data_IF_660030273804
#
_entry.id   IF_660030273804
#
_cell.length_a   1.000
_cell.length_b   1.000
_cell.length_c   1.000
_cell.angle_alpha   90.00
_cell.angle_beta   90.00
_cell.angle_gamma   90.00
#
_symmetry.space_group_name_H-M   'P 1'
#
loop_
_entity.id
_entity.type
_entity.pdbx_description
1 polymer ?
#
# COMPACT_ATOMS: atom_id res chain seq x y z
N UNK A 1 -12.96 22.94 8.35
CA UNK A 1 -13.05 21.76 8.95
C UNK A 1 -12.74 20.56 9.66
N UNK A 2 -13.00 21.08 11.26
CA UNK A 2 -12.38 20.40 12.06
C UNK A 2 -12.52 18.79 12.19
N UNK A 3 -11.44 18.12 11.94
CA UNK A 3 -12.01 16.66 12.40
C UNK A 3 -11.82 15.94 14.13
N UNK A 4 -12.73 16.20 14.51
CA UNK A 4 -13.02 16.13 15.91
C UNK A 4 -12.30 14.29 15.83
N UNK A 5 -11.61 14.34 15.64
CA UNK A 5 -10.87 12.61 15.84
C UNK A 5 -10.97 11.94 17.10
N UNK A 6 -12.15 11.22 17.67
CA UNK A 6 -12.45 10.45 18.59
C UNK A 6 -11.34 9.33 18.77
N UNK A 7 -10.36 9.63 20.49
CA UNK A 7 -10.14 8.92 21.43
C UNK A 7 -9.21 7.89 20.97
N UNK A 8 -9.22 7.24 19.65
CA UNK A 8 -8.82 5.95 19.04
C UNK A 8 -7.17 6.03 18.15
N UNK A 9 -6.84 7.40 18.08
CA UNK A 9 -5.12 7.87 17.46
C UNK A 9 -4.09 7.87 18.78
N UNK A 10 -2.93 7.25 18.31
CA UNK A 10 -1.60 7.63 18.75
C UNK A 10 -0.66 8.86 17.89
N UNK A 11 0.51 9.63 18.25
CA UNK A 11 1.15 10.31 17.97
C UNK A 11 0.09 11.68 17.52
N UNK A 12 1.34 12.67 16.84
CA UNK A 12 0.87 14.00 16.67
C UNK A 12 1.49 14.52 15.68
N UNK A 13 0.52 15.56 15.15
CA UNK A 13 1.21 16.31 13.75
C UNK A 13 1.76 17.59 14.00
N UNK A 14 2.64 18.68 14.68
CA UNK A 14 3.43 19.49 15.31
C UNK A 14 3.14 20.92 14.23
N UNK A 15 3.35 20.51 13.16
CA UNK A 15 3.12 21.23 11.95
C UNK A 15 2.77 21.03 10.86
N UNK A 16 1.70 21.12 10.52
CA UNK A 16 0.18 20.81 9.57
C UNK A 16 0.88 20.93 8.08
N UNK A 17 1.93 21.74 8.38
CA UNK A 17 1.70 22.28 7.21
C UNK A 17 2.71 21.60 6.11
N UNK A 18 3.39 20.68 6.46
CA UNK A 18 4.68 19.37 5.89
C UNK A 18 3.84 18.57 5.18
N UNK A 19 4.12 17.95 3.86
CA UNK A 19 3.39 17.17 3.03
C UNK A 19 3.49 16.58 3.71
N UNK A 20 3.05 15.43 3.67
CA UNK A 20 2.29 13.90 4.43
C UNK A 20 2.83 12.73 3.39
N UNK A 21 3.41 11.25 4.12
CA UNK A 21 3.66 10.24 3.78
C UNK A 21 2.98 10.17 4.02
N UNK A 22 1.97 8.83 3.46
CA UNK A 22 0.96 8.29 3.82
C UNK A 22 1.16 6.74 3.38
N UNK A 23 0.75 5.79 4.19
CA UNK A 23 0.35 4.63 4.55
C UNK A 23 -0.82 3.73 4.51
N UNK A 24 -1.46 2.85 4.24
CA UNK A 24 -2.44 2.22 4.86
C UNK A 24 -2.55 0.67 4.51
N UNK A 25 -2.64 -0.21 5.39
CA UNK A 25 -2.96 -1.44 5.48
C UNK A 25 -3.13 -1.91 6.25
N UNK A 26 -3.09 -3.83 6.75
CA UNK A 26 -2.84 -4.13 8.05
C UNK A 26 -2.05 -4.31 9.09
N UNK A 27 -1.79 -4.41 9.79
CA UNK A 27 -0.61 -4.02 10.80
C UNK A 27 0.02 -5.67 10.85
N UNK A 28 0.50 -6.43 10.25
CA UNK A 28 1.23 -7.73 10.09
C UNK A 28 2.15 -7.63 9.26
N UNK A 29 3.40 -8.84 9.83
CA UNK A 29 4.83 -8.48 9.51
C UNK A 29 5.28 -8.66 7.93
N UNK A 30 4.24 -9.10 7.02
CA UNK A 30 4.55 -9.28 5.95
C UNK A 30 3.98 -7.63 5.60
N UNK A 31 3.34 -6.88 5.67
CA UNK A 31 2.98 -5.20 5.41
C UNK A 31 4.21 -4.13 5.92
N UNK A 32 4.87 -4.89 7.05
CA UNK A 32 6.27 -3.83 6.94
C UNK A 32 5.97 -3.05 7.51
N UNK A 33 4.70 -2.38 7.70
CA UNK A 33 4.93 -0.59 8.41
C UNK A 33 5.53 -0.31 9.75
N UNK A 34 5.78 -1.04 10.60
CA UNK A 34 6.80 -0.85 11.19
C UNK A 34 8.62 -0.75 11.07
N UNK A 35 8.62 -1.38 10.01
CA UNK A 35 9.87 -0.80 8.99
C UNK A 35 9.61 0.13 8.59
N UNK A 36 8.65 0.84 7.83
CA UNK A 36 8.81 2.25 7.50
C UNK A 36 8.90 3.34 8.52
N UNK A 37 8.32 2.77 9.20
CA UNK A 37 8.26 3.62 10.87
C UNK A 37 9.72 3.73 11.24
N UNK A 38 10.35 2.65 11.50
CA UNK A 38 11.98 2.91 12.09
C UNK A 38 12.84 3.43 10.63
N UNK A 39 12.61 3.41 9.54
CA UNK A 39 13.11 3.77 8.28
C UNK A 39 13.11 5.21 8.82
N UNK A 40 11.97 5.73 8.43
CA UNK A 40 11.56 7.22 8.80
C UNK A 40 11.89 8.03 10.18
N UNK A 41 12.04 7.17 10.68
CA UNK A 41 12.53 7.39 12.31
C UNK A 41 14.28 8.05 12.54
N UNK A 42 14.56 7.23 11.47
CA UNK A 42 16.39 7.18 11.69
C UNK A 42 16.37 8.21 10.53
N UNK A 43 16.20 8.46 9.37
CA UNK A 43 16.73 9.58 8.53
C UNK A 43 15.97 11.13 8.95
N UNK A 44 16.59 12.04 9.47
CA UNK A 44 16.76 13.21 10.11
C UNK A 44 15.82 14.01 9.07
N UNK A 45 16.32 14.06 7.86
CA UNK A 45 16.54 15.06 6.65
C UNK A 45 15.09 14.55 5.82
N UNK A 46 14.69 13.41 6.21
CA UNK A 46 12.89 13.29 6.08
C UNK A 46 12.19 13.73 6.57
N UNK A 47 12.50 13.75 8.11
CA UNK A 47 11.43 14.40 9.44
C UNK A 47 11.42 15.35 8.99
N UNK A 48 12.48 16.17 8.80
CA UNK A 48 12.87 17.83 8.77
C UNK A 48 11.81 18.21 7.57
N UNK A 49 11.29 17.49 6.51
CA UNK A 49 10.65 17.59 5.59
C UNK A 49 9.60 17.25 4.80
N UNK A 50 8.46 16.34 5.96
CA UNK A 50 7.62 15.76 5.96
C UNK A 50 7.05 14.83 6.75
N UNK A 51 6.08 15.08 7.60
CA UNK A 51 5.13 13.80 8.48
C UNK A 51 5.00 12.67 7.81
N UNK A 52 5.09 12.02 8.84
CA UNK A 52 4.35 10.63 8.64
C UNK A 52 3.01 10.06 9.10
N UNK A 53 1.98 9.69 8.85
CA UNK A 53 1.04 9.08 8.47
C UNK A 53 0.31 7.38 8.16
N UNK A 54 0.26 6.56 9.25
CA UNK A 54 0.19 5.75 9.19
C UNK A 54 -1.36 5.39 9.57
N UNK A 55 -2.20 4.69 8.76
CA UNK A 55 -3.56 3.74 9.01
C UNK A 55 -3.15 2.62 8.87
N UNK A 56 -3.20 1.70 10.07
CA UNK A 56 -2.60 0.42 10.56
C UNK A 56 -3.20 -0.06 11.55
N UNK A 57 -4.30 -1.21 11.50
CA UNK A 57 -4.22 -2.50 12.81
C UNK A 57 -5.26 -1.32 14.06
N UNK A 58 -5.33 -1.85 15.06
CA UNK A 58 -5.50 -1.59 16.41
C UNK A 58 -4.16 -0.75 17.21
N UNK A 59 -4.23 0.05 18.15
CA UNK A 59 -3.41 1.09 18.85
C UNK A 59 -3.20 -0.10 20.33
N UNK A 60 -4.43 -0.37 21.30
CA UNK A 60 -4.42 -1.30 22.00
C UNK A 60 -4.15 -2.88 21.66
N UNK A 61 -2.91 -3.02 22.19
CA UNK A 61 -2.68 -5.27 21.81
C UNK A 61 -3.90 -5.60 22.39
N UNK A 62 -5.19 -5.36 23.42
CA UNK A 62 -6.14 -5.77 24.11
C UNK A 62 -6.92 -5.71 23.43
N UNK A 63 -6.90 -5.30 22.11
CA UNK A 63 -8.31 -5.08 20.79
C UNK A 63 -7.76 -6.20 19.97
N UNK A 64 -6.78 -6.75 19.94
CA UNK A 64 -6.09 -7.65 18.51
C UNK A 64 -6.05 -9.08 19.26
N UNK A 65 -6.64 -10.23 18.47
CA UNK A 65 -6.39 -11.31 18.56
C UNK A 65 -5.21 -12.19 18.22
N UNK A 66 -5.03 -11.13 17.06
CA UNK A 66 -4.22 -11.43 16.19
C UNK A 66 -2.56 -11.38 17.04
N UNK A 67 -1.62 -12.35 16.67
CA UNK A 67 -0.36 -13.09 17.13
C UNK A 67 0.62 -11.90 16.56
N UNK A 68 0.34 -11.49 15.21
CA UNK A 68 1.32 -11.01 14.52
C UNK A 68 1.07 -9.37 14.32
N UNK A 69 -0.22 -9.50 14.55
CA UNK A 69 -0.76 -7.91 14.53
C UNK A 69 -0.19 -7.34 16.12
N UNK A 70 -0.59 -8.18 17.30
CA UNK A 70 0.28 -7.66 18.52
C UNK A 70 1.44 -7.54 18.68
N UNK A 71 2.07 -8.16 17.85
CA UNK A 71 3.62 -8.09 18.09
C UNK A 71 4.19 -6.83 17.49
N UNK A 72 3.41 -6.93 16.24
CA UNK A 72 3.64 -5.47 15.72
C UNK A 72 3.20 -4.08 16.09
N UNK A 73 2.38 -4.00 16.91
CA UNK A 73 1.72 -3.16 18.19
C UNK A 73 2.58 -2.53 18.71
N UNK A 74 3.02 -3.77 19.45
CA UNK A 74 4.19 -3.20 20.64
C UNK A 74 5.88 -2.87 19.80
N UNK A 75 6.03 -3.02 18.82
CA UNK A 75 7.13 -2.85 18.26
C UNK A 75 6.92 -1.38 17.47
N UNK A 76 5.58 -0.94 17.52
CA UNK A 76 4.81 0.30 16.92
C UNK A 76 5.31 1.13 18.06
N UNK A 77 4.77 0.79 19.36
CA UNK A 77 4.93 1.68 20.36
C UNK A 77 6.24 1.98 21.04
N UNK A 78 7.11 0.43 20.82
CA UNK A 78 8.60 0.81 20.82
C UNK A 78 9.02 1.66 20.29
N UNK A 79 8.98 1.66 18.83
CA UNK A 79 9.83 2.78 17.72
C UNK A 79 9.18 4.14 18.33
N UNK A 80 7.45 4.44 18.77
CA UNK A 80 7.76 5.49 18.99
C UNK A 80 7.99 6.27 20.16
N UNK A 81 8.70 5.39 21.37
CA UNK A 81 8.98 6.14 22.38
C UNK A 81 10.44 6.08 22.49
N UNK A 82 11.03 5.28 21.75
CA UNK A 82 12.30 5.14 20.97
C UNK A 82 13.04 6.58 20.31
N UNK A 83 12.43 6.84 19.70
CA UNK A 83 12.58 7.61 18.32
C UNK A 83 11.71 9.03 18.54
N UNK A 84 11.09 9.63 19.88
CA UNK A 84 10.36 10.65 20.04
C UNK A 84 9.93 11.27 18.67
N UNK A 85 8.82 10.05 18.14
CA UNK A 85 7.72 10.82 17.01
C UNK A 85 6.96 11.74 17.12
N UNK A 86 6.88 12.00 18.71
CA UNK A 86 5.64 12.71 18.51
C UNK A 86 6.05 14.16 18.10
N UNK A 87 4.78 14.83 17.10
CA UNK A 87 4.89 16.01 16.90
C UNK A 87 5.38 15.97 15.10
N UNK A 88 5.70 14.72 14.68
CA UNK A 88 6.28 14.27 13.48
C UNK A 88 5.48 13.27 12.54
N UNK A 89 5.21 11.98 13.65
CA UNK A 89 4.44 10.72 13.48
C UNK A 89 2.68 10.94 13.89
N UNK A 90 1.77 10.23 13.03
CA UNK A 90 0.56 10.43 13.32
C UNK A 90 -0.15 8.71 13.00
N UNK A 91 -0.19 7.72 14.46
CA UNK A 91 -0.94 6.40 13.95
C UNK A 91 -2.19 6.59 14.23
N UNK A 92 -3.43 6.11 13.19
CA UNK A 92 -4.74 6.45 13.20
C UNK A 92 -5.07 4.72 13.31
N UNK A 93 -5.76 4.14 13.45
CA UNK A 93 -6.69 3.17 13.77
C UNK A 93 -7.33 2.25 12.83
N UNK A 94 -7.38 0.91 12.05
CA UNK A 94 -7.41 0.62 10.71
C UNK A 94 -8.97 1.72 10.36
N UNK A 95 -9.29 1.80 9.43
CA UNK A 95 -10.13 2.44 8.37
C UNK A 95 -11.23 1.24 7.68
N UNK A 96 -12.44 1.54 7.95
CA UNK A 96 -13.28 0.83 7.32
C UNK A 96 -14.39 1.60 6.41
N UNK A 97 -14.46 2.68 6.59
CA UNK A 97 -15.02 3.21 5.62
C UNK A 97 -14.71 4.18 4.07
N UNK A 98 -15.03 2.88 3.12
CA UNK A 98 -14.17 3.46 1.93
C UNK A 98 -14.34 4.91 1.36
N UNK A 99 -15.45 5.00 1.28
CA UNK A 99 -16.12 6.27 1.19
C UNK A 99 -14.88 7.80 1.72
N UNK A 100 -14.82 7.54 2.87
CA UNK A 100 -14.12 8.40 3.63
C UNK A 100 -12.73 8.21 3.57
N UNK A 101 -12.08 6.71 3.22
CA UNK A 101 -11.03 6.80 2.79
C UNK A 101 -10.34 6.68 1.49
N UNK A 102 -11.19 7.48 0.57
CA UNK A 102 -11.21 7.73 -0.87
C UNK A 102 -10.87 9.40 -0.75
N UNK A 103 -11.49 10.00 0.40
CA UNK A 103 -11.19 11.52 0.89
C UNK A 103 -9.96 11.38 1.35
N UNK A 104 -9.60 10.35 2.30
CA UNK A 104 -8.04 10.76 2.84
C UNK A 104 -7.00 10.42 1.44
N UNK A 105 -7.08 9.83 0.80
CA UNK A 105 -6.14 9.70 -0.09
C UNK A 105 -6.43 11.04 -0.93
N UNK A 106 -7.42 11.99 -1.15
CA UNK A 106 -7.39 12.98 -1.95
C UNK A 106 -6.55 13.93 -0.80
N UNK A 107 -7.16 13.77 0.28
CA UNK A 107 -6.47 14.91 1.11
C UNK A 107 -5.14 14.96 1.39
N UNK A 108 -4.55 13.94 1.31
CA UNK A 108 -3.01 13.71 1.05
C UNK A 108 -2.31 14.24 -0.11
N UNK A 109 -3.08 14.30 -1.32
CA UNK A 109 -2.68 14.48 -2.67
C UNK A 109 -2.71 16.42 -2.63
N UNK A 110 -3.99 17.06 -1.69
CA UNK A 110 -3.56 18.09 -1.24
C UNK A 110 -2.64 18.26 -1.12
N UNK A 111 -1.97 18.11 0.24
CA UNK A 111 -1.18 18.22 0.95
C UNK A 111 0.41 18.48 -0.10
N UNK A 112 0.27 17.71 -0.83
CA UNK A 112 1.37 17.82 -1.99
C UNK A 112 2.17 16.14 -1.85
N UNK A 113 1.58 15.35 -0.93
CA UNK A 113 2.09 14.19 0.14
C UNK A 113 2.31 13.22 -0.90
N UNK A 114 3.15 12.13 -0.06
CA UNK A 114 3.27 10.83 -0.88
C UNK A 114 2.62 9.40 -0.49
N UNK A 115 2.07 8.21 -1.03
CA UNK A 115 1.87 7.19 -0.61
C UNK A 115 3.19 5.70 -0.52
N UNK A 116 3.20 5.73 0.37
CA UNK A 116 4.12 4.49 0.32
C UNK A 116 3.65 3.12 0.79
N UNK A 117 3.93 1.97 0.24
CA UNK A 117 3.92 0.63 0.36
C UNK A 117 5.00 0.12 0.63
N UNK A 118 5.41 -0.19 2.12
CA UNK A 118 6.69 -0.92 2.72
C UNK A 118 6.80 -2.32 2.43
N UNK A 119 5.76 -3.40 1.91
CA UNK A 119 5.80 -4.13 2.12
C UNK A 119 6.68 -5.69 1.82
N UNK A 120 7.50 -5.82 2.72
CA UNK A 120 8.25 -7.29 1.92
C UNK A 120 8.05 -8.11 0.75
N UNK A 121 6.64 -8.10 0.72
CA UNK A 121 6.49 -8.46 -0.94
C UNK A 121 4.91 -8.45 -0.57
N UNK A 122 4.00 -8.15 -1.84
CA UNK A 122 2.83 -7.57 -2.04
C UNK A 122 2.51 -7.98 -3.51
N UNK A 123 1.08 -9.17 -3.59
CA UNK A 123 0.88 -10.11 -4.59
C UNK A 123 0.39 -9.25 -5.20
N UNK A 124 -0.72 -8.14 -4.95
CA UNK A 124 -1.02 -7.22 -6.29
C UNK A 124 -0.98 -5.86 -5.64
N UNK A 125 -1.46 -5.31 -4.89
CA UNK A 125 -1.39 -3.98 -3.85
C UNK A 125 -2.40 -3.36 -4.17
N UNK A 126 -3.67 -3.33 -4.06
CA UNK A 126 -4.61 -2.55 -4.03
C UNK A 126 -4.70 -1.07 -3.98
N UNK A 127 -4.01 -0.76 -2.70
CA UNK A 127 -3.92 0.43 -1.99
C UNK A 127 -2.81 1.53 -2.62
N UNK A 128 -2.19 0.53 -3.77
CA UNK A 128 -1.41 1.19 -4.80
C UNK A 128 -1.97 1.41 -5.74
N UNK A 129 -3.18 1.09 -6.40
CA UNK A 129 -4.17 0.95 -7.68
C UNK A 129 -4.66 2.46 -6.46
N UNK A 130 -5.60 2.36 -5.28
CA UNK A 130 -6.26 3.40 -5.12
C UNK A 130 -5.29 4.90 -4.80
N UNK A 131 -4.12 4.60 -4.73
CA UNK A 131 -3.35 6.10 -4.11
C UNK A 131 -3.27 6.50 -5.80
N UNK A 132 -2.37 5.97 -6.54
CA UNK A 132 -2.20 6.42 -7.91
C UNK A 132 -3.92 7.17 -8.56
N UNK A 133 -4.84 6.25 -8.48
CA UNK A 133 -5.79 6.58 -8.81
C UNK A 133 -6.66 8.27 -8.09
N UNK A 134 -6.00 8.33 -7.02
CA UNK A 134 -6.28 9.91 -6.32
C UNK A 134 -5.29 10.79 -7.20
N UNK A 135 -4.21 10.39 -7.68
CA UNK A 135 -3.33 11.17 -8.18
C UNK A 135 -2.34 11.61 -6.86
N UNK A 136 -2.06 10.64 -5.87
CA UNK A 136 -1.09 10.41 -5.16
C UNK A 136 0.15 9.82 -5.84
N UNK A 137 1.30 10.54 -6.10
CA UNK A 137 2.27 9.74 -6.21
C UNK A 137 2.88 9.16 -5.11
N UNK A 138 2.96 7.80 -5.58
CA UNK A 138 3.35 6.47 -4.73
C UNK A 138 4.99 5.61 -4.97
N UNK A 139 5.68 4.83 -4.05
CA UNK A 139 6.04 4.28 -3.36
C UNK A 139 5.83 3.19 -3.40
N UNK A 140 6.29 1.90 -4.08
CA UNK A 140 5.98 0.94 -3.38
C UNK A 140 6.94 -0.52 -3.61
N UNK A 141 6.94 -1.53 -3.09
CA UNK A 141 7.75 -2.60 -2.80
C UNK A 141 8.21 -3.06 -4.45
N UNK A 142 9.12 -3.59 -4.80
CA UNK A 142 9.46 -4.34 -5.90
C UNK A 142 9.13 -5.56 -6.02
N UNK A 143 8.71 -5.87 -4.48
CA UNK A 143 8.55 -7.43 -4.84
C UNK A 143 7.31 -7.83 -4.70
N UNK A 144 6.78 -8.39 -6.25
CA UNK A 144 5.44 -9.06 -5.98
C UNK A 144 4.88 -7.89 -7.17
N UNK A 145 3.33 -7.40 -7.11
CA UNK A 145 2.38 -7.11 -8.11
C UNK A 145 2.79 -5.32 -8.25
N UNK A 146 3.44 -4.78 -7.46
CA UNK A 146 3.32 -3.48 -7.53
C UNK A 146 4.78 -3.21 -8.54
N UNK A 147 5.50 -3.96 -8.66
CA UNK A 147 6.43 -4.35 -9.53
C UNK A 147 6.03 -4.20 -10.82
N UNK A 148 5.08 -5.09 -11.28
CA UNK A 148 4.06 -4.55 -12.63
C UNK A 148 3.93 -3.13 -12.82
N UNK A 149 3.01 -3.20 -11.99
CA UNK A 149 2.16 -1.85 -11.55
C UNK A 149 2.49 -0.50 -11.79
N UNK A 150 3.51 0.00 -11.25
CA UNK A 150 4.36 0.98 -11.47
C UNK A 150 5.51 1.19 -12.30
N UNK A 151 6.22 1.95 -13.26
CA UNK A 151 6.92 2.29 -14.39
C UNK A 151 7.75 3.12 -13.27
N UNK A 152 8.76 2.94 -13.06
CA UNK A 152 9.65 3.34 -11.91
C UNK A 152 10.11 4.94 -12.55
N UNK A 153 10.25 5.74 -11.88
CA UNK A 153 10.56 7.53 -12.15
C UNK A 153 9.08 7.85 -13.39
N UNK A 154 8.54 7.56 -13.81
CA UNK A 154 7.36 7.89 -14.85
C UNK A 154 5.62 7.69 -13.99
N UNK A 155 5.44 6.67 -13.79
CA UNK A 155 4.21 6.49 -13.09
C UNK A 155 4.41 6.53 -11.44
N UNK A 156 5.52 6.54 -10.84
CA UNK A 156 5.60 6.31 -9.05
C UNK A 156 7.42 5.50 -9.37
N UNK A 157 7.62 5.22 -8.03
CA UNK A 157 9.07 4.67 -7.81
C UNK A 157 8.82 3.55 -7.33
N UNK A 158 9.59 2.62 -7.22
CA UNK A 158 10.34 1.47 -6.93
C UNK A 158 11.35 1.59 -5.27
N UNK A 159 10.87 0.48 -4.45
CA UNK A 159 11.29 0.53 -3.11
C UNK A 159 11.86 -1.04 -2.84
N UNK A 160 12.99 -0.52 -2.09
CA UNK A 160 13.17 -1.78 -1.43
C UNK A 160 12.74 -2.05 -0.38
N UNK A 161 12.53 -2.75 0.40
CA UNK A 161 12.05 -3.24 1.73
C UNK A 161 13.37 -3.82 2.73
N UNK A 162 14.09 -4.20 1.50
CA UNK A 162 15.56 -4.69 2.62
C UNK A 162 16.52 -3.99 2.33
N UNK A 163 16.24 -2.81 1.95
CA UNK A 163 17.42 -2.01 1.85
C UNK A 163 16.43 -0.14 1.97
N UNK A 164 15.63 -0.13 3.52
CA UNK A 164 15.70 0.73 3.91
C UNK A 164 15.76 2.05 4.30
N UNK A 165 17.29 2.03 4.03
CA UNK A 165 17.74 3.63 4.32
C UNK A 165 17.93 4.16 2.42
N UNK A 166 18.12 3.29 1.59
CA UNK A 166 17.69 3.58 0.44
C UNK A 166 16.73 4.38 -0.02
N UNK A 167 15.24 3.73 0.39
CA UNK A 167 14.15 3.63 0.10
C UNK A 167 14.06 5.44 0.83
N UNK A 168 14.13 5.48 1.79
CA UNK A 168 14.42 6.88 2.72
C UNK A 168 15.19 7.80 2.15
N UNK A 169 16.14 7.72 1.25
CA UNK A 169 17.02 8.85 0.24
C UNK A 169 16.28 8.95 -0.88
N UNK A 170 15.53 8.06 -1.55
CA UNK A 170 14.65 8.30 -2.42
C UNK A 170 13.46 9.29 -2.52
N UNK A 171 12.45 9.03 -1.08
CA UNK A 171 12.07 10.00 -0.79
C UNK A 171 12.68 11.30 -0.29
N UNK A 172 13.53 11.23 0.58
CA UNK A 172 14.27 12.68 0.42
C UNK A 172 14.30 13.61 -0.67
N UNK A 173 14.91 12.95 -1.58
CA UNK A 173 15.44 13.05 -2.98
C UNK A 173 13.82 13.56 -3.82
N UNK A 174 12.94 12.77 -3.42
CA UNK A 174 11.96 13.46 -4.52
C UNK A 174 11.01 14.60 -3.51
N UNK A 175 10.94 14.52 -2.28
CA UNK A 175 10.69 16.10 -1.85
C UNK A 175 11.06 17.21 -1.72
N UNK A 176 12.66 17.06 -1.68
CA UNK A 176 13.45 17.83 -2.08
C UNK A 176 13.49 18.42 -3.63
N UNK A 177 13.11 17.53 -4.38
CA UNK A 177 12.90 17.98 -6.25
C UNK A 177 11.36 18.43 -6.53
N UNK A 178 10.31 18.25 -5.24
CA UNK A 178 8.97 19.20 -5.15
C UNK A 178 9.47 20.30 -5.05
N UNK A 179 10.08 20.26 -3.85
CA UNK A 179 10.57 21.99 -3.23
C UNK A 179 11.47 22.59 -4.19
N UNK A 180 12.05 22.11 -4.63
CA UNK A 180 12.53 23.10 -6.41
C UNK A 180 11.75 23.11 -7.27
N UNK A 181 11.20 22.26 -7.84
CA UNK A 181 10.09 22.36 -8.95
C UNK A 181 8.89 21.92 -8.71
N UNK A 182 7.89 22.68 -8.06
CA UNK A 182 6.57 22.18 -7.68
C UNK A 182 5.54 21.12 -9.13
N UNK A 183 6.22 21.28 -10.23
CA UNK A 183 5.72 20.57 -11.22
C UNK A 183 6.51 19.22 -11.04
N UNK A 184 7.61 18.64 -10.47
CA UNK A 184 7.52 17.73 -10.15
C UNK A 184 6.73 16.57 -10.17
N UNK A 185 6.23 17.06 -8.67
CA UNK A 185 4.98 16.55 -8.22
C UNK A 185 3.95 16.21 -8.76
N UNK A 186 3.51 16.87 -10.24
CA UNK A 186 2.63 16.70 -10.98
C UNK A 186 2.76 15.97 -12.15
N UNK A 187 3.78 15.91 -12.39
CA UNK A 187 4.44 14.87 -13.27
C UNK A 187 4.34 13.43 -13.08
N UNK A 188 4.52 13.09 -11.96
CA UNK A 188 4.32 11.51 -11.06
C UNK A 188 2.88 11.25 -10.86
N UNK A 189 2.38 12.49 -10.61
CA UNK A 189 0.65 12.88 -10.87
C UNK A 189 0.13 11.73 -11.22
N UNK A 190 0.09 12.69 -12.67
CA UNK A 190 -0.03 12.42 -13.96
C UNK A 190 0.37 11.32 -14.59
N UNK A 191 1.28 10.71 -14.24
CA UNK A 191 2.07 9.67 -15.18
C UNK A 191 1.13 8.67 -14.36
N UNK A 192 1.23 8.75 -12.64
CA UNK A 192 0.13 7.22 -12.06
C UNK A 192 -1.40 7.32 -12.51
N UNK A 193 -1.98 8.50 -13.03
CA UNK A 193 -3.03 8.57 -13.44
C UNK A 193 -3.17 8.19 -14.41
N UNK A 194 -2.42 8.35 -15.54
CA UNK A 194 -2.64 7.95 -16.74
C UNK A 194 -2.57 6.30 -17.09
N UNK A 195 -1.42 5.72 -16.18
CA UNK A 195 -1.16 4.43 -15.87
C UNK A 195 -2.43 3.40 -15.51
N UNK A 196 -3.25 3.89 -14.77
CA UNK A 196 -4.14 3.33 -14.34
C UNK A 196 -4.87 3.13 -15.20
N UNK A 197 -5.49 4.33 -15.91
CA UNK A 197 -6.60 4.31 -16.81
C UNK A 197 -6.14 3.34 -17.85
N UNK A 198 -4.86 3.27 -18.31
CA UNK A 198 -4.36 2.41 -19.45
C UNK A 198 -5.07 1.18 -19.23
N UNK A 199 -4.40 0.54 -17.88
CA UNK A 199 -4.30 -1.18 -17.45
C UNK A 199 -5.24 -1.30 -15.96
N UNK A 200 -5.91 -0.54 -15.41
CA UNK A 200 -6.26 -0.96 -14.12
C UNK A 200 -7.58 -0.64 -14.05
N UNK A 201 -8.57 -0.87 -14.62
CA UNK A 201 -10.14 -0.15 -14.74
C UNK A 201 -11.06 -1.65 -14.57
N UNK A 202 -11.88 -1.04 -14.12
CA UNK A 202 -12.93 -2.69 -13.84
C UNK A 202 -13.69 -2.85 -15.43
N UNK A 203 -13.66 -1.79 -16.37
CA UNK A 203 -13.93 -1.84 -18.02
C UNK A 203 -13.16 -2.89 -18.68
N UNK A 204 -11.66 -2.42 -18.67
CA UNK A 204 -11.03 -3.49 -19.18
C UNK A 204 -11.34 -4.86 -18.93
N UNK A 205 -11.45 -4.71 -16.79
CA UNK A 205 -11.59 -6.09 -16.41
C UNK A 205 -12.63 -7.14 -17.20
N UNK A 206 -13.70 -6.32 -16.89
CA UNK A 206 -15.06 -7.20 -17.86
C UNK A 206 -14.77 -7.59 -19.16
N UNK A 207 -14.30 -6.07 -19.92
CA UNK A 207 -14.35 -6.92 -21.42
C UNK A 207 -13.46 -8.24 -21.59
N UNK A 208 -12.09 -8.34 -20.90
CA UNK A 208 -11.16 -9.31 -20.93
C UNK A 208 -11.75 -10.30 -20.18
N UNK A 209 -12.47 -10.28 -19.31
CA UNK A 209 -13.05 -11.70 -18.84
C UNK A 209 -14.45 -12.16 -19.58
N UNK A 210 -15.19 -11.38 -20.50
CA UNK A 210 -16.57 -12.35 -21.12
C UNK A 210 -15.86 -12.61 -22.19
N UNK A 211 -14.78 -11.96 -22.86
CA UNK A 211 -13.98 -12.67 -23.99
C UNK A 211 -13.61 -14.15 -23.71
N UNK A 212 -12.77 -14.25 -22.95
CA UNK A 212 -12.14 -15.56 -22.05
C UNK A 212 -13.37 -16.46 -21.73
N UNK A 213 -14.57 -15.82 -20.92
CA UNK A 213 -15.14 -17.05 -20.77
C UNK A 213 -16.03 -17.28 -21.99
N UNK A 214 -16.68 -16.73 -23.08
CA UNK A 214 -16.18 -17.29 -24.52
C UNK A 214 -15.83 -18.38 -24.93
N UNK A 215 -14.82 -17.64 -25.03
CA UNK A 215 -13.29 -18.85 -25.72
C UNK A 215 -13.41 -19.97 -25.03
N UNK A 216 -13.33 -19.88 -23.95
CA UNK A 216 -12.95 -21.28 -22.64
C UNK A 216 -14.23 -21.99 -22.88
N UNK A 217 -15.28 -21.35 -22.65
CA UNK A 217 -16.30 -22.21 -22.75
C UNK A 217 -16.61 -23.28 -24.05
N UNK A 218 -16.50 -22.87 -25.21
CA UNK A 218 -16.48 -23.61 -26.55
C UNK A 218 -15.47 -24.02 -26.55
N UNK A 219 -14.15 -23.64 -25.93
CA UNK A 219 -12.96 -24.79 -26.09
C UNK A 219 -12.88 -26.01 -25.05
N UNK A 220 -13.63 -25.70 -24.05
CA UNK A 220 -14.45 -26.91 -22.48
C UNK A 220 -15.01 -28.02 -23.45
N UNK A 221 -16.12 -27.43 -24.61
CA UNK A 221 -16.56 -28.48 -25.82
C UNK A 221 -16.15 -29.29 -26.49
N UNK A 222 -14.89 -28.29 -26.80
CA UNK A 222 -14.37 -29.06 -28.31
C UNK A 222 -13.11 -30.16 -27.35
N UNK A 223 -12.36 -29.66 -26.70
CA UNK A 223 -11.13 -30.39 -26.01
C UNK A 223 -11.84 -31.74 -24.72
N UNK A 224 -12.89 -31.61 -24.63
CA UNK A 224 -13.82 -32.48 -23.74
C UNK A 224 -13.53 -34.01 -23.53
N UNK A 225 -13.07 -34.93 -24.68
CA UNK A 225 -12.45 -36.23 -24.19
C UNK A 225 -10.92 -36.23 -23.77
N UNK A 226 -10.46 -35.36 -24.60
CA UNK A 226 -8.73 -35.40 -23.83
C UNK A 226 -8.61 -34.69 -22.16
N UNK A 227 -9.66 -34.54 -21.35
CA UNK A 227 -9.90 -33.75 -20.54
C UNK A 227 -10.14 -34.87 -19.55
N UNK A 228 -10.82 -36.17 -19.81
CA UNK A 228 -11.51 -37.44 -19.09
C UNK A 228 -9.96 -37.70 -18.10
N UNK A 229 -9.06 -37.76 -18.40
CA UNK A 229 -8.10 -38.54 -17.44
C UNK A 229 -7.79 -37.45 -16.21
N UNK A 230 -7.41 -36.32 -16.76
CA UNK A 230 -7.10 -35.20 -15.55
C UNK A 230 -7.59 -35.24 -14.51
N UNK A 231 -9.58 -35.08 -15.25
CA UNK A 231 -10.47 -34.82 -14.13
C UNK A 231 -10.60 -36.06 -13.47
N UNK A 232 -10.14 -37.38 -13.61
CA UNK A 232 -10.36 -38.13 -12.99
C UNK A 232 -8.74 -38.43 -12.08
N UNK A 233 -8.30 -37.83 -12.27
CA UNK A 233 -6.73 -37.81 -11.55
C UNK A 233 -7.06 -36.57 -10.56
N UNK A 234 -7.68 -35.60 -10.66
CA UNK A 234 -7.96 -34.87 -9.41
C UNK A 234 -8.90 -34.83 -8.70
N UNK A 235 -10.07 -36.08 -9.51
CA UNK A 235 -10.79 -36.54 -8.43
C UNK A 235 -10.36 -37.27 -7.25
N UNK A 236 -9.37 -37.86 -7.92
CA UNK A 236 -8.71 -38.88 -6.86
C UNK A 236 -7.49 -38.29 -5.66
N UNK A 237 -7.01 -37.33 -6.21
CA UNK A 237 -6.19 -36.04 -5.66
C UNK A 237 -7.42 -35.72 -4.49
N UNK A 238 -7.98 -35.13 -4.85
CA UNK A 238 -9.10 -34.36 -3.99
C UNK A 238 -9.32 -35.43 -2.58
N UNK A 239 -10.32 -36.58 -2.70
CA UNK A 239 -10.40 -37.75 -2.32
C UNK A 239 -9.82 -38.62 -1.53
N UNK A 240 -8.42 -38.49 -1.78
CA UNK A 240 -7.49 -39.54 -1.01
C UNK A 240 -6.46 -38.78 -0.60
N UNK A 241 -5.87 -36.93 -0.54
CA UNK A 241 -5.63 -36.47 -0.15
C UNK A 241 -5.58 -35.54 0.25
N UNK A 242 -6.59 -34.82 -0.20
CA UNK A 242 -6.66 -32.95 0.21
C UNK A 242 -8.05 -33.20 0.91
N UNK A 243 -8.80 -34.43 0.81
CA UNK A 243 -10.12 -34.44 1.93
C UNK A 243 -9.72 -34.15 3.67
N UNK A 244 -8.42 -35.16 3.69
CA UNK A 244 -8.39 -35.88 4.78
C UNK A 244 -6.97 -34.65 5.74
N UNK A 245 -6.79 -33.79 4.94
CA UNK A 245 -5.85 -32.08 5.69
C UNK A 245 -7.00 -31.70 6.16
#
# INVERSE_FOLDING_TARGET
MTLSLSLCDSGSLADRSKPIIFSMARLDRVKNITGLVESYAKNSKLRELVNLVVVAGYIDVKKSSDREEIAEIEKMHDLMKQYDLNGEFRWITAQTNRARNGELYRYIADTKGAFIQPAFYEAFGLTVVEAMTCGLPTFATLHGGPAEIIEHGVSGFHIDPYHPDQASELLVKFFQQCKEDPNHWNKISDGGLQRIYERYTWKIYSERLMTLAGVYSFWKYVSKLERRETRRYLEMFYILKFRDL
#
